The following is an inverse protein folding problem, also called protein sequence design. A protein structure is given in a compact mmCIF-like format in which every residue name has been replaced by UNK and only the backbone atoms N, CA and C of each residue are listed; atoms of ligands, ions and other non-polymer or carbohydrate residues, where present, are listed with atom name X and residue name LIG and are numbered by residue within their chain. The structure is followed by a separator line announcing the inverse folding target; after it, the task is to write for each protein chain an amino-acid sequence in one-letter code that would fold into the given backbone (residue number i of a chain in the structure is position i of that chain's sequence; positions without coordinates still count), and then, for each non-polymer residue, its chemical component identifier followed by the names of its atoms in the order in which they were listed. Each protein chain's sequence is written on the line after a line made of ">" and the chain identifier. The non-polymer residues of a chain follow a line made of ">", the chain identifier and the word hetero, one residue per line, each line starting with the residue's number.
data_IF_792669296086
#
_entry.id   IF_792669296086
#
_cell.length_a   1.000
_cell.length_b   1.000
_cell.length_c   1.000
_cell.angle_alpha   90.00
_cell.angle_beta   90.00
_cell.angle_gamma   90.00
#
_symmetry.space_group_name_H-M   'P 1'
#
loop_
_entity.id
_entity.type
_entity.pdbx_description
1 polymer ?
#
# COMPACT_ATOMS: atom_id res chain seq x y z
N UNK A 1 13.53 -1.37 3.25
CA UNK A 1 12.89 -2.02 2.82
C UNK A 1 12.77 -3.58 2.02
N UNK A 2 14.27 -3.29 1.37
CA UNK A 2 14.61 -4.47 0.44
C UNK A 2 14.87 -5.69 0.96
N UNK A 3 15.84 -5.66 2.23
CA UNK A 3 16.52 -6.32 3.25
C UNK A 3 15.42 -6.67 4.19
N UNK A 4 14.40 -6.67 3.76
CA UNK A 4 12.71 -7.07 4.87
C UNK A 4 12.16 -7.91 3.56
N UNK A 5 12.07 -7.04 2.20
CA UNK A 5 10.89 -8.14 1.35
C UNK A 5 12.04 -9.07 1.19
N UNK A 6 13.08 -9.39 0.92
CA UNK A 6 13.76 -10.48 0.60
C UNK A 6 14.07 -11.19 2.12
N UNK A 7 13.86 -11.18 3.01
CA UNK A 7 13.65 -12.15 4.19
C UNK A 7 15.10 -12.04 4.71
N UNK A 8 15.59 -11.00 4.56
CA UNK A 8 17.60 -11.21 5.32
C UNK A 8 17.77 -10.46 6.51
N UNK A 9 16.31 -9.72 6.77
CA UNK A 9 16.36 -8.92 8.12
C UNK A 9 15.62 -9.85 9.21
N UNK A 10 16.06 -9.51 10.53
CA UNK A 10 15.72 -10.28 11.45
C UNK A 10 14.81 -9.92 12.08
N UNK A 11 13.63 -10.53 12.74
CA UNK A 11 12.67 -10.04 13.90
C UNK A 11 13.22 -8.66 14.14
N UNK A 12 13.87 -8.75 15.19
CA UNK A 12 14.27 -7.14 15.74
C UNK A 12 14.85 -6.33 15.20
N UNK A 13 15.57 -6.32 13.73
CA UNK A 13 15.34 -5.21 12.80
C UNK A 13 13.91 -5.00 12.20
N UNK A 14 13.30 -5.69 11.94
CA UNK A 14 12.20 -5.39 11.68
C UNK A 14 11.41 -4.59 12.70
N UNK A 15 11.41 -4.94 13.62
CA UNK A 15 10.04 -4.32 14.65
C UNK A 15 10.80 -3.11 15.05
N UNK A 16 12.48 -3.14 15.11
CA UNK A 16 13.23 -1.48 15.53
C UNK A 16 13.14 -0.95 14.56
N UNK A 17 13.14 -0.69 13.12
CA UNK A 17 12.72 -0.21 12.21
C UNK A 17 11.80 0.43 12.10
N UNK A 18 10.71 -0.64 12.25
CA UNK A 18 9.36 -0.07 11.81
C UNK A 18 8.66 0.94 12.94
N UNK A 19 9.24 1.07 14.34
CA UNK A 19 8.81 1.77 15.55
C UNK A 19 9.95 2.87 15.49
N UNK A 20 11.14 3.20 15.00
CA UNK A 20 11.92 4.37 14.92
C UNK A 20 11.40 4.69 13.66
N UNK A 21 10.74 4.54 12.66
CA UNK A 21 10.40 5.47 11.37
C UNK A 21 8.73 6.03 12.30
N UNK A 22 7.92 5.22 13.07
CA UNK A 22 6.61 5.98 13.58
C UNK A 22 7.38 7.02 14.34
N UNK A 23 7.97 6.62 15.36
CA UNK A 23 8.74 7.53 16.36
C UNK A 23 8.77 8.88 15.86
N UNK A 24 9.92 8.79 14.66
CA UNK A 24 10.59 9.91 14.14
C UNK A 24 9.70 11.00 13.09
N UNK A 25 8.45 9.94 12.66
CA UNK A 25 7.68 10.04 12.01
C UNK A 25 8.30 10.78 10.07
N UNK A 26 7.76 9.68 9.46
CA UNK A 26 8.25 9.50 8.03
C UNK A 26 8.15 10.84 7.11
N UNK A 27 9.14 11.39 6.31
CA UNK A 27 8.73 12.38 5.73
C UNK A 27 8.14 11.52 4.16
N UNK A 28 8.12 12.26 3.45
CA UNK A 28 7.54 12.19 2.29
C UNK A 28 8.23 11.37 1.38
N UNK A 29 9.58 11.56 1.19
CA UNK A 29 10.48 10.94 0.44
C UNK A 29 10.76 9.39 1.23
N UNK A 30 10.71 9.48 2.61
CA UNK A 30 10.88 8.28 2.95
C UNK A 30 9.52 7.14 2.91
N UNK A 31 8.41 8.03 2.85
CA UNK A 31 7.39 6.68 2.06
C UNK A 31 7.43 5.94 0.87
N UNK A 32 7.76 7.14 0.50
CA UNK A 32 8.11 6.94 -1.13
C UNK A 32 9.07 5.96 -1.61
N UNK A 33 10.11 6.04 -0.83
CA UNK A 33 11.02 5.05 -1.15
C UNK A 33 10.39 3.27 -0.28
N UNK A 34 9.90 3.48 0.35
CA UNK A 34 9.53 2.30 1.02
C UNK A 34 8.48 1.27 0.52
N UNK A 35 7.54 2.78 -0.44
CA UNK A 35 6.18 1.93 -1.15
C UNK A 35 6.90 1.44 -2.83
N UNK A 36 8.43 2.30 -3.75
CA UNK A 36 8.98 2.32 -4.06
C UNK A 36 10.12 0.37 -4.57
N UNK A 37 10.28 0.53 -3.37
CA UNK A 37 11.08 -1.51 -3.14
C UNK A 37 9.87 -1.87 -2.47
N UNK A 38 8.62 -1.85 -2.07
CA UNK A 38 7.77 -2.45 -1.95
C UNK A 38 6.86 -3.07 -3.55
N UNK A 39 6.93 -2.04 -4.26
CA UNK A 39 6.33 -2.03 -5.59
C UNK A 39 6.89 -3.04 -6.62
N UNK A 40 8.35 -2.85 -6.19
CA UNK A 40 9.39 -3.83 -7.33
C UNK A 40 9.63 -4.80 -7.07
N UNK A 41 9.12 -5.54 -5.36
CA UNK A 41 9.23 -6.86 -5.57
C UNK A 41 7.53 -6.84 -5.61
N UNK A 42 6.53 -6.32 -5.89
CA UNK A 42 5.03 -6.88 -6.20
C UNK A 42 5.17 -7.98 -7.79
N UNK A 43 4.15 -8.87 -7.97
CA UNK A 43 3.76 -9.05 -9.49
C UNK A 43 2.59 -8.59 -9.97
N UNK A 44 3.49 -7.76 -10.61
CA UNK A 44 3.26 -6.66 -11.95
C UNK A 44 1.73 -7.37 -12.62
N UNK A 45 0.51 -7.18 -12.75
CA UNK A 45 -0.73 -7.25 -13.87
C UNK A 45 -0.37 -6.55 -14.99
N UNK A 46 -0.20 -7.63 -16.07
CA UNK A 46 -0.03 -6.60 -17.36
C UNK A 46 -1.21 -5.69 -18.02
N UNK A 47 -1.43 -4.32 -17.58
CA UNK A 47 -2.25 -3.57 -18.16
C UNK A 47 -2.16 -2.57 -18.98
N UNK A 48 -1.56 -3.16 -20.63
CA UNK A 48 -1.35 -3.02 -21.48
C UNK A 48 -2.94 -2.75 -22.46
N UNK A 49 -3.80 -4.08 -21.76
CA UNK A 49 -4.93 -4.07 -22.55
C UNK A 49 -6.54 -2.88 -21.44
N UNK A 50 -5.76 -2.32 -20.25
CA UNK A 50 -6.77 -2.01 -19.55
C UNK A 50 -6.47 -0.08 -19.71
N UNK A 51 -5.64 -0.07 -20.28
CA UNK A 51 -5.39 1.43 -20.14
C UNK A 51 -4.83 2.38 -19.49
N UNK A 52 -4.86 3.91 -19.20
CA UNK A 52 -4.39 4.50 -18.21
C UNK A 52 -5.84 4.67 -17.65
N UNK A 53 -6.54 4.67 -17.80
CA UNK A 53 -8.05 5.13 -17.05
C UNK A 53 -8.40 4.64 -16.06
N UNK A 54 -7.92 4.14 -15.19
CA UNK A 54 -8.06 3.23 -14.11
C UNK A 54 -7.87 4.06 -12.62
N UNK A 55 -8.93 3.52 -11.61
CA UNK A 55 -8.67 4.03 -10.17
C UNK A 55 -9.28 3.17 -9.34
N UNK A 56 -8.29 3.69 -8.03
CA UNK A 56 -8.01 2.70 -7.04
C UNK A 56 -8.77 3.14 -5.52
N UNK A 57 -9.99 2.87 -5.08
CA UNK A 57 -10.53 3.02 -3.92
C UNK A 57 -10.33 2.35 -2.81
N UNK A 58 -9.32 2.80 -2.17
CA UNK A 58 -8.56 1.82 -0.91
C UNK A 58 -8.66 2.78 0.43
N UNK A 59 -8.60 2.18 1.23
CA UNK A 59 -8.05 3.14 2.48
C UNK A 59 -7.03 2.85 3.74
N UNK A 60 -6.00 3.23 4.64
CA UNK A 60 -5.20 2.54 5.20
C UNK A 60 -5.95 1.70 6.27
N UNK A 61 -6.73 1.82 6.69
CA UNK A 61 -7.98 1.77 7.47
C UNK A 61 -7.18 2.31 9.11
N UNK A 62 -7.68 1.78 10.06
CA UNK A 62 -7.09 2.01 11.46
C UNK A 62 -7.91 3.58 11.80
N UNK A 63 -9.43 3.61 11.78
CA UNK A 63 -10.04 4.86 12.52
C UNK A 63 -10.97 4.04 13.21
N UNK A 64 -10.99 3.16 13.76
CA UNK A 64 -11.51 2.33 14.76
C UNK A 64 -13.28 2.55 14.49
N UNK A 65 -13.63 3.12 13.11
CA UNK A 65 -14.77 3.55 13.29
C UNK A 65 -16.05 2.06 12.93
N UNK A 66 -15.64 1.17 12.72
CA UNK A 66 -15.92 -0.09 12.76
C UNK A 66 -17.28 -0.44 11.38
N UNK A 67 -17.00 0.16 10.13
CA UNK A 67 -17.58 0.67 9.13
C UNK A 67 -17.75 -0.19 8.32
N UNK A 68 -19.51 -0.76 7.59
CA UNK A 68 -18.95 -2.15 6.75
C UNK A 68 -17.94 -1.45 5.64
N UNK A 69 -17.35 -2.47 4.75
CA UNK A 69 -16.54 -2.42 3.45
C UNK A 69 -17.54 -1.26 2.37
N UNK A 70 -17.55 0.29 2.87
CA UNK A 70 -17.58 1.37 2.62
C UNK A 70 -16.50 1.43 0.89
N UNK A 71 -15.64 1.31 0.89
CA UNK A 71 -14.81 1.44 -0.27
C UNK A 71 -14.71 0.08 -1.16
N UNK A 72 -15.02 -1.02 -1.06
CA UNK A 72 -15.53 -2.29 -1.45
C UNK A 72 -16.53 -1.83 -2.14
N UNK A 73 -18.11 -1.23 -1.78
CA UNK A 73 -19.15 -1.05 -2.09
C UNK A 73 -18.59 0.35 -3.38
N UNK A 74 -18.44 0.98 -3.00
CA UNK A 74 -18.05 2.23 -3.72
C UNK A 74 -17.41 1.49 -4.66
N UNK A 75 -16.11 0.97 -4.38
CA UNK A 75 -15.74 0.10 -5.81
C UNK A 75 -16.49 -0.33 -6.62
N UNK A 76 -17.29 -1.10 -6.60
CA UNK A 76 -18.63 -1.69 -7.48
C UNK A 76 -19.46 -0.53 -8.11
N UNK A 77 -19.84 0.55 -7.61
CA UNK A 77 -20.61 1.54 -7.86
C UNK A 77 -19.98 2.35 -9.12
N UNK A 78 -18.83 2.69 -8.87
CA UNK A 78 -18.09 3.01 -9.74
C UNK A 78 -17.82 2.33 -11.25
N UNK A 79 -17.20 1.09 -10.63
CA UNK A 79 -17.38 0.37 -12.12
C UNK A 79 -18.28 0.31 -12.73
N UNK A 80 -19.46 0.48 -12.17
CA UNK A 80 -21.26 0.19 -12.81
C UNK A 80 -21.55 1.40 -13.35
N UNK A 81 -20.15 2.75 -12.74
CA UNK A 81 -20.54 4.11 -13.74
C UNK A 81 -19.41 3.79 -15.13
N UNK A 82 -18.78 3.47 -15.43
CA UNK A 82 -18.45 3.09 -16.21
C UNK A 82 -16.65 3.36 -16.20
N UNK A 83 -16.68 3.46 -14.89
CA UNK A 83 -14.85 4.10 -14.51
C UNK A 83 -14.38 2.99 -14.25
#
# INVERSE_FOLDING_TARGET
>A
MDQIMTGVATPAQIAGFAVAMKMKRPTSAEVGELADIMLSHARRVPTDQIGHETVDIVGTGGDGANTVNLSTMAAIVVAACGV
#
